data_IF_247538729537
#
_entry.id   IF_247538729537
#
_cell.length_a   1.000
_cell.length_b   1.000
_cell.length_c   1.000
_cell.angle_alpha   90.00
_cell.angle_beta   90.00
_cell.angle_gamma   90.00
#
_symmetry.space_group_name_H-M   'P 1'
#
loop_
_entity.id
_entity.type
_entity.pdbx_description
1 polymer ?
#
# COMPACT_ATOMS: atom_id res chain seq x y z
N UNK A 1 -8.97 29.77 49.50
CA UNK A 1 -7.58 29.79 49.60
C UNK A 1 -7.50 28.26 48.07
N UNK A 2 -7.42 28.87 47.35
CA UNK A 2 -7.05 27.42 46.01
C UNK A 2 -6.21 27.13 45.81
N UNK A 3 -5.27 26.27 45.82
CA UNK A 3 -4.14 25.51 45.62
C UNK A 3 -4.19 24.72 43.97
N UNK A 4 -3.60 25.36 43.15
CA UNK A 4 -2.95 24.84 42.30
C UNK A 4 -2.35 23.77 41.77
N UNK A 5 -2.91 23.01 41.18
CA UNK A 5 -2.00 21.10 41.35
C UNK A 5 -0.95 21.64 39.66
N UNK A 6 -0.25 22.40 39.66
CA UNK A 6 0.69 21.76 38.59
C UNK A 6 1.23 20.33 38.05
N UNK A 7 0.45 19.94 37.19
CA UNK A 7 1.16 18.22 36.78
C UNK A 7 2.02 18.30 35.76
N UNK A 8 3.22 18.39 36.47
CA UNK A 8 4.42 17.90 35.38
C UNK A 8 4.14 16.35 34.75
N UNK A 9 3.83 16.47 33.08
CA UNK A 9 3.92 15.45 32.43
C UNK A 9 5.55 14.80 31.72
N UNK A 10 5.80 13.60 32.50
CA UNK A 10 7.06 12.94 32.43
C UNK A 10 7.07 13.07 30.85
N UNK A 11 8.48 13.69 30.15
CA UNK A 11 9.02 13.60 28.82
C UNK A 11 9.91 12.36 28.65
N UNK A 12 8.93 11.28 28.28
CA UNK A 12 9.55 9.66 28.21
C UNK A 12 10.74 10.53 26.65
N UNK A 13 11.73 10.02 28.02
CA UNK A 13 12.98 10.26 26.02
C UNK A 13 12.84 9.02 25.41
N UNK A 14 12.80 9.51 24.25
CA UNK A 14 13.19 8.44 22.85
C UNK A 14 14.26 7.29 22.94
N UNK A 15 14.02 6.23 23.36
CA UNK A 15 15.02 5.26 23.07
C UNK A 15 14.74 5.35 21.75
N UNK A 16 16.74 5.26 20.99
CA UNK A 16 16.78 4.74 19.74
C UNK A 16 17.13 3.52 19.82
N UNK A 17 15.91 3.20 19.07
CA UNK A 17 15.95 1.84 18.43
C UNK A 17 16.65 1.83 17.03
N UNK A 18 17.76 1.35 17.07
CA UNK A 18 19.00 1.04 16.08
C UNK A 18 18.24 -0.24 15.36
N UNK A 19 17.26 0.30 14.71
CA UNK A 19 16.77 -0.85 13.51
C UNK A 19 17.92 -1.29 12.91
N UNK A 20 18.80 -2.35 13.23
CA UNK A 20 19.19 -3.00 12.07
C UNK A 20 18.57 -4.29 11.35
N UNK A 21 18.07 -3.06 9.82
CA UNK A 21 17.41 -4.16 8.76
C UNK A 21 18.06 -5.27 8.63
N UNK A 22 17.55 -6.66 8.98
CA UNK A 22 17.71 -8.01 8.73
C UNK A 22 17.17 -8.08 7.24
N UNK A 23 18.30 -8.54 6.47
CA UNK A 23 17.93 -8.51 4.54
C UNK A 23 17.13 -9.84 4.81
N UNK A 24 16.79 -10.57 5.83
CA UNK A 24 15.67 -11.68 5.25
C UNK A 24 13.89 -10.83 5.19
N UNK A 25 13.86 -10.08 6.16
CA UNK A 25 12.83 -9.22 6.40
C UNK A 25 12.27 -8.33 5.26
N UNK A 26 13.84 -7.38 4.77
CA UNK A 26 13.32 -6.71 2.87
C UNK A 26 13.02 -7.78 2.22
N UNK A 27 13.38 -8.90 1.95
CA UNK A 27 13.38 -9.64 1.53
C UNK A 27 12.11 -10.29 1.12
N UNK A 28 11.06 -10.54 2.52
CA UNK A 28 10.01 -10.67 2.69
C UNK A 28 9.07 -9.01 2.97
N UNK A 29 9.29 -8.13 2.83
CA UNK A 29 8.86 -7.18 2.20
C UNK A 29 8.58 -6.70 0.84
N UNK A 30 9.58 -7.29 0.11
CA UNK A 30 9.65 -6.99 -1.13
C UNK A 30 8.80 -8.05 -1.94
N UNK A 31 8.83 -9.62 -1.83
CA UNK A 31 7.82 -10.26 -1.85
C UNK A 31 6.57 -9.63 -1.81
N UNK A 32 5.59 -9.37 -0.08
CA UNK A 32 4.26 -9.15 -0.01
C UNK A 32 4.29 -7.60 -1.09
N UNK A 33 5.25 -6.98 -1.30
CA UNK A 33 4.78 -5.65 -1.89
C UNK A 33 4.52 -6.31 -3.48
N UNK A 34 5.40 -7.23 -3.91
CA UNK A 34 5.19 -7.89 -5.37
C UNK A 34 3.96 -8.56 -5.44
N UNK A 35 3.52 -9.58 -4.61
CA UNK A 35 2.32 -10.07 -4.71
C UNK A 35 0.90 -8.97 -4.26
N UNK A 36 1.08 -8.17 -3.38
CA UNK A 36 -0.07 -6.89 -3.95
C UNK A 36 0.06 -6.02 -5.42
N UNK A 37 0.67 -5.67 -5.87
CA UNK A 37 1.04 -5.20 -7.40
C UNK A 37 0.17 -6.34 -8.26
N UNK A 38 0.71 -7.35 -8.15
CA UNK A 38 -0.01 -8.42 -8.87
C UNK A 38 -1.57 -8.77 -8.77
N UNK A 39 -1.80 -8.59 -7.52
CA UNK A 39 -3.20 -8.58 -7.08
C UNK A 39 -3.96 -7.20 -7.42
N UNK A 40 -3.22 -6.08 -7.92
CA UNK A 40 -4.35 -5.17 -8.01
C UNK A 40 -4.31 -5.63 -9.80
N UNK A 41 -3.12 -5.53 -10.48
CA UNK A 41 -3.39 -6.29 -11.83
C UNK A 41 -4.34 -6.82 -11.97
N UNK A 42 -4.50 -8.08 -11.20
CA UNK A 42 -5.93 -8.87 -11.39
C UNK A 42 -7.35 -8.54 -11.19
N UNK A 43 -7.33 -7.65 -10.13
CA UNK A 43 -9.07 -6.94 -10.06
C UNK A 43 -9.06 -5.67 -10.89
N UNK A 44 -7.98 -4.98 -11.38
CA UNK A 44 -8.12 -4.29 -12.84
C UNK A 44 -8.51 -5.07 -13.92
N UNK A 45 -7.86 -6.22 -14.17
CA UNK A 45 -8.80 -6.61 -15.42
C UNK A 45 -10.29 -7.43 -14.78
N UNK A 46 -10.35 -7.99 -13.89
CA UNK A 46 -11.90 -8.29 -13.20
C UNK A 46 -12.87 -7.57 -13.47
N UNK A 47 -12.28 -6.35 -12.99
CA UNK A 47 -12.78 -4.90 -13.53
C UNK A 47 -13.53 -4.49 -14.83
N UNK A 48 -12.52 -4.83 -15.49
CA UNK A 48 -12.48 -4.47 -16.76
C UNK A 48 -13.46 -5.71 -17.44
N UNK A 49 -13.37 -6.82 -17.14
CA UNK A 49 -14.50 -7.95 -17.79
C UNK A 49 -16.17 -7.66 -17.28
N UNK A 50 -16.26 -7.61 -15.63
CA UNK A 50 -17.28 -6.92 -15.34
C UNK A 50 -17.72 -5.55 -16.30
N UNK A 51 -17.19 -4.91 -16.58
CA UNK A 51 -17.76 -3.56 -17.26
C UNK A 51 -17.89 -3.77 -18.73
N UNK A 52 -17.33 -4.92 -19.55
CA UNK A 52 -17.54 -5.52 -20.87
C UNK A 52 -19.17 -6.00 -20.57
N UNK A 53 -19.23 -6.95 -19.75
CA UNK A 53 -20.65 -7.39 -19.50
C UNK A 53 -21.97 -6.96 -19.03
N UNK A 54 -21.25 -5.71 -18.59
CA UNK A 54 -22.48 -4.50 -18.61
C UNK A 54 -22.14 -4.20 -19.43
N UNK A 55 -21.94 -3.65 -20.80
CA UNK A 55 -22.06 -2.88 -21.95
C UNK A 55 -20.64 -1.47 -21.66
N UNK A 56 -20.51 -1.27 -20.58
CA UNK A 56 -19.95 -0.12 -20.36
C UNK A 56 -18.18 -0.17 -20.74
N UNK A 57 -18.15 0.43 -22.28
CA UNK A 57 -17.08 0.30 -22.93
C UNK A 57 -15.90 1.04 -22.49
N UNK A 58 -16.38 2.22 -21.92
CA UNK A 58 -15.27 3.13 -22.16
C UNK A 58 -14.29 3.03 -20.11
N UNK A 59 -15.24 2.19 -19.50
CA UNK A 59 -14.99 1.84 -18.16
C UNK A 59 -13.71 0.43 -18.17
N UNK A 60 -14.05 -0.49 -19.31
CA UNK A 60 -13.38 -1.45 -20.10
C UNK A 60 -12.13 -1.29 -20.01
N UNK A 61 -12.24 -0.18 -21.36
CA UNK A 61 -11.21 0.45 -21.82
C UNK A 61 -10.15 0.76 -20.68
N UNK A 62 -10.73 1.68 -19.76
CA UNK A 62 -10.02 2.29 -18.80
C UNK A 62 -9.25 1.72 -17.43
N UNK A 63 -10.22 0.25 -17.53
CA UNK A 63 -9.48 -0.72 -16.51
C UNK A 63 -8.48 -1.71 -17.31
N UNK A 64 -8.33 -1.61 -18.43
CA UNK A 64 -7.20 -2.66 -19.25
C UNK A 64 -5.98 -1.85 -19.26
N UNK A 65 -6.29 -0.06 -19.76
CA UNK A 65 -5.10 0.50 -19.84
C UNK A 65 -4.63 0.54 -18.18
N UNK A 66 -5.50 0.21 -17.28
CA UNK A 66 -4.64 0.55 -15.71
C UNK A 66 -3.95 -0.64 -15.65
N UNK A 67 -4.28 -1.31 -16.00
CA UNK A 67 -3.84 -3.05 -15.74
C UNK A 67 -2.02 -2.96 -16.56
N UNK A 68 -2.01 -2.44 -17.52
CA UNK A 68 -1.02 -2.13 -18.47
C UNK A 68 -0.07 -0.85 -18.05
N UNK A 69 -0.47 0.05 -17.23
CA UNK A 69 0.12 0.42 -16.79
C UNK A 69 0.89 0.23 -15.50
N UNK A 70 0.26 -0.69 -14.67
CA UNK A 70 0.83 -1.56 -13.44
C UNK A 70 1.45 -2.31 -13.83
N UNK A 71 1.49 -2.93 -15.22
CA UNK A 71 2.51 -4.15 -15.04
C UNK A 71 3.68 -3.18 -16.18
N UNK A 72 3.78 -2.30 -16.81
CA UNK A 72 4.67 -1.66 -17.13
C UNK A 72 5.81 -1.25 -15.95
N UNK A 73 5.04 -0.59 -15.19
CA UNK A 73 5.54 -0.59 -13.67
C UNK A 73 6.85 -1.22 -12.93
N UNK A 74 5.86 -2.53 -13.29
CA UNK A 74 6.69 -3.49 -12.47
C UNK A 74 7.95 -4.48 -13.29
N UNK A 75 7.94 -3.94 -14.47
CA UNK A 75 8.72 -4.42 -15.26
C UNK A 75 10.30 -3.57 -15.55
N UNK A 76 9.94 -2.00 -15.19
CA UNK A 76 11.18 -1.35 -14.87
C UNK A 76 11.52 -1.18 -13.68
#
# INVERSE_FOLDING_TARGET
MSATITQTVPTRRPVAVAVNSDPSMDEALARVRRDRRQQAVAHSLQAAVLADEAGWTDAAAGFRADADRMRKAMAS
#
